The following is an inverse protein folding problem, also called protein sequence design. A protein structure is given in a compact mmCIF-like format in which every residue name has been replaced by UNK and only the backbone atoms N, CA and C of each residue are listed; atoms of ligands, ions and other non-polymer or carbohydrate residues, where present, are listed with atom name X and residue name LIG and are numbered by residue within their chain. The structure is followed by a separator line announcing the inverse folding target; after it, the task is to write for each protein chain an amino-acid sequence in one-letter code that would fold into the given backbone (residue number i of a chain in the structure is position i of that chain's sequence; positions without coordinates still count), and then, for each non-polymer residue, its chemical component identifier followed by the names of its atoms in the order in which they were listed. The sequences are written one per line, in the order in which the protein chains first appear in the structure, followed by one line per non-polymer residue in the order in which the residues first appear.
data_IF_615763684591
#
_entry.id   IF_615763684591
#
_cell.length_a   1.000
_cell.length_b   1.000
_cell.length_c   1.000
_cell.angle_alpha   90.00
_cell.angle_beta   90.00
_cell.angle_gamma   90.00
#
_symmetry.space_group_name_H-M   'P 1'
#
loop_
_entity.id
_entity.type
_entity.pdbx_description
1 polymer ?
#
# COMPACT_ATOMS: atom_id res chain seq x y z
N UNK A 1 5.89 14.67 12.10
CA UNK A 1 4.84 13.84 11.52
C UNK A 1 5.17 12.54 11.94
N UNK A 2 4.38 12.00 12.70
CA UNK A 2 4.87 10.61 14.01
C UNK A 2 3.62 9.16 13.65
N UNK A 3 2.74 9.46 12.64
CA UNK A 3 2.15 7.72 12.46
C UNK A 3 2.03 7.73 11.13
N UNK A 4 1.71 6.52 10.87
CA UNK A 4 2.15 5.46 9.70
C UNK A 4 0.49 4.73 9.98
N UNK A 5 0.15 4.59 8.96
CA UNK A 5 -1.15 3.43 8.51
C UNK A 5 -1.05 2.56 7.51
N UNK A 6 -1.22 0.98 7.50
CA UNK A 6 -1.37 0.39 6.41
C UNK A 6 -3.24 0.02 6.25
N UNK A 7 -3.10 0.72 4.67
CA UNK A 7 -4.14 0.61 4.36
C UNK A 7 -4.61 0.59 2.70
N UNK A 8 -5.98 0.56 2.32
CA UNK A 8 -6.36 0.44 1.08
C UNK A 8 -7.15 1.57 0.72
N UNK A 9 -7.87 1.39 1.48
CA UNK A 9 -8.86 2.25 1.31
C UNK A 9 -8.87 3.70 2.54
N UNK A 10 -9.25 5.03 2.21
CA UNK A 10 -9.60 6.51 2.60
C UNK A 10 -11.13 6.35 3.10
N UNK A 11 -11.65 6.81 4.34
CA UNK A 11 -12.65 7.16 4.25
C UNK A 11 -12.68 8.77 4.75
N UNK A 12 -13.03 9.91 3.93
CA UNK A 12 -12.54 11.64 4.67
C UNK A 12 -14.04 12.35 5.12
N UNK A 13 -14.62 12.49 6.48
CA UNK A 13 -15.36 13.29 6.68
C UNK A 13 -15.10 14.78 6.99
N UNK A 14 -16.38 15.38 6.66
CA UNK A 14 -15.95 16.96 6.92
C UNK A 14 -15.74 17.77 6.35
N UNK A 15 -15.02 17.46 4.62
CA UNK A 15 -14.81 18.33 3.52
C UNK A 15 -15.77 19.59 3.67
N UNK A 16 -15.32 20.56 3.46
CA UNK A 16 -15.93 21.76 3.03
C UNK A 16 -16.67 21.65 1.50
N UNK A 17 -16.14 21.13 0.78
CA UNK A 17 -16.24 20.46 -0.51
C UNK A 17 -16.56 19.36 -0.97
N UNK A 18 -16.76 18.98 -2.01
CA UNK A 18 -16.83 17.45 -2.39
C UNK A 18 -15.45 17.58 -3.05
N UNK A 19 -14.29 16.90 -2.54
CA UNK A 19 -13.31 16.43 -3.27
C UNK A 19 -13.25 15.20 -4.43
N UNK A 20 -11.89 15.95 -4.98
CA UNK A 20 -11.74 15.11 -6.14
C UNK A 20 -10.44 14.29 -6.20
N UNK A 21 -9.93 13.65 -6.94
CA UNK A 21 -8.91 12.04 -6.92
C UNK A 21 -7.43 13.20 -6.75
N UNK A 22 -7.74 14.79 -7.01
CA UNK A 22 -6.40 15.39 -7.62
C UNK A 22 -6.11 16.18 -5.63
N UNK A 23 -7.44 15.82 -5.11
CA UNK A 23 -7.27 16.60 -3.73
C UNK A 23 -6.35 15.83 -2.35
N UNK A 24 -5.71 14.66 -2.98
CA UNK A 24 -5.57 13.70 -1.77
C UNK A 24 -4.56 12.75 -2.85
N UNK A 25 -3.43 12.64 -1.66
CA UNK A 25 -2.49 12.28 -1.99
C UNK A 25 -2.21 11.13 -0.38
N UNK A 26 -1.41 9.70 -0.77
CA UNK A 26 -1.36 9.20 0.03
C UNK A 26 0.09 8.09 -0.35
N UNK A 27 0.88 8.68 -0.10
CA UNK A 27 2.56 8.41 -0.32
C UNK A 27 2.79 6.90 0.61
N UNK A 28 3.32 5.93 -0.21
CA UNK A 28 3.89 4.90 0.37
C UNK A 28 4.72 5.12 1.24
N UNK A 29 5.13 4.45 2.19
CA UNK A 29 6.13 4.83 3.21
C UNK A 29 6.97 3.28 3.70
N UNK A 30 8.15 3.37 3.53
CA UNK A 30 8.93 1.80 3.83
C UNK A 30 10.48 2.55 3.98
N UNK A 31 10.80 1.54 4.77
CA UNK A 31 12.42 1.19 4.42
C UNK A 31 13.19 1.36 3.60
N UNK A 32 14.04 2.04 3.09
CA UNK A 32 14.65 2.48 1.51
C UNK A 32 15.02 0.85 1.03
N UNK A 33 15.32 0.03 0.44
CA UNK A 33 15.58 -1.49 -0.11
C UNK A 33 15.97 -1.57 -1.25
N UNK A 34 16.64 -2.04 -1.65
CA UNK A 34 17.28 -2.10 -3.28
C UNK A 34 16.63 -3.60 -3.65
N UNK A 35 15.44 -3.58 -4.64
CA UNK A 35 15.23 -4.85 -5.35
C UNK A 35 16.23 -5.89 -5.89
N UNK A 36 16.14 -6.73 -5.56
CA UNK A 36 17.41 -7.54 -6.02
C UNK A 36 17.40 -8.56 -6.59
N UNK A 37 16.26 -8.84 -6.95
CA UNK A 37 15.85 -9.97 -8.05
C UNK A 37 14.30 -9.55 -9.22
N UNK A 38 13.70 -10.20 -9.82
CA UNK A 38 12.79 -9.96 -10.53
C UNK A 38 12.05 -11.64 -10.73
N UNK A 39 11.04 -11.75 -11.20
CA UNK A 39 10.73 -13.07 -11.01
C UNK A 39 9.01 -13.17 -12.27
N UNK A 40 8.89 -13.67 -12.99
CA UNK A 40 7.98 -13.98 -14.03
C UNK A 40 7.93 -14.66 -14.78
N UNK A 41 5.94 -15.16 -15.23
CA UNK A 41 6.00 -16.60 -15.40
C UNK A 41 4.57 -16.21 -16.53
N UNK A 42 4.23 -17.37 -17.21
CA UNK A 42 3.46 -16.95 -18.17
C UNK A 42 2.29 -17.23 -17.63
N UNK A 43 2.05 -17.74 -16.28
CA UNK A 43 0.85 -18.05 -15.54
C UNK A 43 0.55 -16.69 -14.35
N UNK A 44 -0.55 -15.82 -15.26
CA UNK A 44 -0.71 -14.83 -14.31
C UNK A 44 -1.12 -14.32 -13.15
N UNK A 45 -1.79 -15.40 -12.31
CA UNK A 45 -1.87 -15.61 -11.35
C UNK A 45 -0.75 -16.01 -10.39
N UNK A 46 0.05 -17.02 -10.58
CA UNK A 46 1.86 -16.65 -10.19
C UNK A 46 2.28 -15.44 -10.18
N UNK A 47 2.44 -14.15 -11.02
CA UNK A 47 2.98 -13.29 -11.21
C UNK A 47 2.02 -12.28 -10.43
N UNK A 48 0.53 -12.44 -10.02
CA UNK A 48 -0.02 -11.54 -8.76
C UNK A 48 -0.04 -11.98 -7.78
N UNK A 49 0.66 -13.37 -7.65
CA UNK A 49 1.35 -13.95 -6.46
C UNK A 49 2.43 -13.56 -5.75
N UNK A 50 3.45 -13.03 -6.66
CA UNK A 50 4.36 -12.71 -6.63
C UNK A 50 4.84 -11.06 -6.20
N UNK A 51 4.17 -10.39 -7.28
CA UNK A 51 3.37 -8.92 -7.20
C UNK A 51 2.92 -8.71 -5.51
N UNK A 52 1.74 -9.69 -5.04
CA UNK A 52 1.34 -9.02 -3.89
C UNK A 52 2.50 -9.54 -2.58
N UNK A 53 3.52 -10.65 -2.90
CA UNK A 53 4.39 -10.80 -1.95
C UNK A 53 5.34 -9.89 -1.74
N UNK A 54 5.66 -9.12 -2.51
CA UNK A 54 6.66 -8.08 -2.83
C UNK A 54 6.13 -6.87 -2.24
N UNK A 55 5.04 -6.31 -2.18
CA UNK A 55 4.25 -5.53 -1.53
C UNK A 55 4.03 -5.69 -0.36
N UNK A 56 3.52 -7.09 0.31
CA UNK A 56 3.23 -7.32 1.82
C UNK A 56 4.67 -7.44 2.39
N UNK A 57 5.76 -7.92 1.80
CA UNK A 57 7.15 -7.50 2.32
C UNK A 57 7.50 -5.99 2.79
N UNK A 58 7.42 -4.90 1.39
CA UNK A 58 7.88 -3.75 1.98
C UNK A 58 7.03 -2.85 2.67
N UNK A 59 5.58 -3.59 3.07
CA UNK A 59 4.76 -2.67 3.63
C UNK A 59 4.74 -3.13 5.15
N UNK A 60 5.43 -4.38 5.42
CA UNK A 60 6.57 -4.73 6.58
C UNK A 60 7.79 -4.42 7.29
N UNK A 61 8.89 -3.54 6.77
CA UNK A 61 9.83 -3.14 6.72
C UNK A 61 9.39 -1.57 7.05
N UNK A 62 9.44 -1.05 8.21
CA UNK A 62 9.59 0.06 9.02
C UNK A 62 10.76 -0.27 9.72
N UNK A 63 11.55 0.18 9.62
CA UNK A 63 13.17 0.29 10.65
C UNK A 63 12.93 -1.53 11.14
N UNK A 64 12.49 -2.20 11.41
CA UNK A 64 12.67 -3.68 11.60
C UNK A 64 11.16 -4.18 10.75
N UNK A 65 11.75 -5.67 10.43
CA UNK A 65 10.50 -6.29 9.99
C UNK A 65 9.45 -6.50 11.20
N UNK A 66 7.96 -6.19 11.05
CA UNK A 66 6.34 -6.21 11.37
C UNK A 66 6.14 -7.57 10.89
N UNK A 67 4.98 -7.28 11.71
CA UNK A 67 4.01 -8.70 11.93
C UNK A 67 2.11 -8.08 10.89
N UNK A 68 2.11 -7.29 10.92
CA UNK A 68 0.62 -6.90 10.71
C UNK A 68 0.40 -5.67 10.03
N UNK A 69 1.27 -5.07 9.10
CA UNK A 69 0.94 -4.23 7.84
C UNK A 69 0.47 -4.77 6.70
N UNK A 70 -0.79 -4.90 6.61
CA UNK A 70 -1.69 -5.36 5.74
C UNK A 70 -2.53 -4.82 5.38
N UNK A 71 -2.53 -4.42 4.10
CA UNK A 71 -3.39 -3.56 2.97
C UNK A 71 -4.90 -4.21 2.94
N UNK A 72 -5.92 -3.42 3.67
CA UNK A 72 -7.56 -3.82 3.29
C UNK A 72 -7.96 -3.20 2.11
N UNK A 73 -8.56 -3.69 1.36
CA UNK A 73 -9.19 -3.23 0.10
C UNK A 73 -9.40 -1.74 -0.45
N UNK A 74 -10.23 -1.45 -1.93
CA UNK A 74 -10.99 -0.10 -1.39
C UNK A 74 -12.53 0.04 -2.51
N UNK A 75 -13.08 1.09 -1.56
CA UNK A 75 -14.42 1.84 -2.09
C UNK A 75 -14.25 2.93 -1.52
N UNK A 76 -14.39 4.35 -2.23
CA UNK A 76 -14.70 5.45 -2.03
C UNK A 76 -15.62 6.15 -1.41
N UNK A 77 -16.50 6.25 -0.18
CA UNK A 77 -17.81 6.58 -0.07
C UNK A 77 -17.56 8.11 0.41
N UNK A 78 -18.34 8.87 -0.51
CA UNK A 78 -18.25 10.12 -0.62
C UNK A 78 -20.24 10.13 0.18
#
# INVERSE_FOLDING_TARGET
RFTVHGFRYLSIFGAPNALTLDDVECPFVHSETTVKGHFSTSNPIINQIQHNIQWGQLSNIMSLPTDWFVTLNIFVLT
#
